data_IF_775554829218
#
_entry.id   IF_775554829218
#
_cell.length_a   1.000
_cell.length_b   1.000
_cell.length_c   1.000
_cell.angle_alpha   90.00
_cell.angle_beta   90.00
_cell.angle_gamma   90.00
#
_symmetry.space_group_name_H-M   'P 1'
#
loop_
_entity.id
_entity.type
_entity.pdbx_description
1 polymer ?
#
# COMPACT_ATOMS: atom_id res chain seq x y z
N UNK A 1 22.25 3.19 14.44
CA UNK A 1 21.18 2.68 13.42
C UNK A 1 20.10 2.08 14.01
N UNK A 2 18.80 2.63 13.53
CA UNK A 2 17.37 1.78 13.91
C UNK A 2 16.94 1.06 12.86
N UNK A 3 16.83 -0.56 13.24
CA UNK A 3 16.24 -1.20 11.83
C UNK A 3 15.17 -1.90 12.21
N UNK A 4 14.19 -2.04 11.53
CA UNK A 4 12.90 -2.54 11.31
C UNK A 4 12.84 -3.58 10.03
N UNK A 5 12.25 -4.64 10.68
CA UNK A 5 12.63 -5.99 9.78
C UNK A 5 10.86 -6.17 9.61
N UNK A 6 10.08 -6.35 8.73
CA UNK A 6 8.50 -6.14 8.13
C UNK A 6 8.68 -7.31 7.49
N UNK A 7 7.84 -8.34 7.87
CA UNK A 7 7.14 -9.28 7.45
C UNK A 7 6.12 -9.08 6.71
N UNK A 8 5.60 -9.32 5.54
CA UNK A 8 4.52 -8.73 4.53
C UNK A 8 3.01 -9.95 4.42
N UNK A 9 3.67 -11.33 4.46
CA UNK A 9 3.22 -12.69 4.10
C UNK A 9 1.78 -12.53 5.03
N UNK A 10 0.75 -13.47 4.11
CA UNK A 10 -0.77 -13.59 4.64
C UNK A 10 -1.78 -12.06 4.62
N UNK A 11 -1.34 -11.15 3.84
CA UNK A 11 -2.26 -10.14 4.18
C UNK A 11 -3.38 -10.28 3.56
N UNK A 12 -4.86 -9.87 3.91
CA UNK A 12 -6.04 -9.64 4.17
C UNK A 12 -6.33 -8.08 3.05
N UNK A 13 -5.34 -7.40 2.67
CA UNK A 13 -5.75 -6.31 2.06
C UNK A 13 -4.87 -6.19 0.44
N UNK A 14 -5.76 -5.80 -0.13
CA UNK A 14 -5.08 -5.55 -1.62
C UNK A 14 -5.61 -3.54 -1.79
N UNK A 15 -4.98 -2.73 -1.28
CA UNK A 15 -4.76 -1.75 -0.99
C UNK A 15 -3.75 -0.48 -1.68
N UNK A 16 -2.66 -1.42 -1.61
CA UNK A 16 -1.22 -1.31 -2.57
C UNK A 16 -0.78 -0.37 -0.93
N UNK A 17 -0.77 -0.54 0.17
CA UNK A 17 -0.13 -0.07 1.15
C UNK A 17 -1.30 1.26 1.25
N UNK A 18 -1.72 1.94 0.56
CA UNK A 18 -2.48 2.92 0.98
C UNK A 18 -2.91 3.29 2.37
N UNK A 19 -3.41 2.67 3.08
CA UNK A 19 -3.63 2.30 4.61
C UNK A 19 -2.49 2.65 5.40
N UNK A 20 -1.35 2.23 5.06
CA UNK A 20 -0.20 1.71 5.86
C UNK A 20 0.70 3.71 5.52
N UNK A 21 0.79 4.37 4.34
CA UNK A 21 0.93 5.53 4.07
C UNK A 21 0.55 6.64 4.97
N UNK A 22 -1.10 6.54 5.04
CA UNK A 22 -1.86 6.90 5.49
C UNK A 22 -1.91 7.30 7.34
N UNK A 23 -1.47 6.31 7.52
CA UNK A 23 -1.11 6.44 8.88
C UNK A 23 0.33 6.48 9.33
N UNK A 24 1.41 6.50 8.19
CA UNK A 24 2.43 7.14 8.76
C UNK A 24 2.68 8.84 8.21
N UNK A 25 1.22 9.66 7.69
CA UNK A 25 1.77 10.90 7.68
C UNK A 25 1.48 11.25 6.30
N UNK A 26 1.43 10.47 5.44
CA UNK A 26 0.84 10.49 4.17
C UNK A 26 0.10 11.02 3.41
N UNK A 27 -0.74 11.96 2.50
CA UNK A 27 -1.84 12.45 2.42
C UNK A 27 -2.17 11.63 1.38
N UNK A 28 -3.10 10.55 1.22
CA UNK A 28 -3.66 10.02 -0.30
C UNK A 28 -5.25 11.02 -0.78
N UNK A 29 -5.43 11.34 -1.63
CA UNK A 29 -6.06 12.91 -1.82
C UNK A 29 -6.94 12.35 -3.43
N UNK A 30 -8.18 12.62 -3.07
CA UNK A 30 -8.91 12.60 -4.20
C UNK A 30 -9.01 13.97 -5.52
N UNK A 31 -9.42 14.26 -6.41
CA UNK A 31 -9.38 15.38 -7.10
C UNK A 31 -10.33 16.57 -6.68
N UNK A 32 -11.13 15.84 -5.31
CA UNK A 32 -12.01 17.36 -4.40
C UNK A 32 -10.78 17.17 -3.07
N UNK A 33 -9.67 17.34 -3.03
CA UNK A 33 -8.64 17.24 -2.09
C UNK A 33 -9.35 16.67 -0.79
N UNK A 34 -9.81 15.76 -0.86
CA UNK A 34 -10.39 14.96 0.74
C UNK A 34 -9.40 13.58 0.49
N UNK A 35 -9.66 13.70 1.86
CA UNK A 35 -8.95 12.06 1.83
C UNK A 35 -9.22 10.38 1.35
N UNK A 36 -8.52 9.83 0.69
CA UNK A 36 -8.72 8.75 0.10
C UNK A 36 -9.64 7.83 1.15
N UNK A 37 -10.49 7.51 0.94
CA UNK A 37 -11.36 6.52 2.11
C UNK A 37 -10.93 5.31 2.28
N UNK A 38 -10.44 4.35 3.37
CA UNK A 38 -9.89 2.67 3.35
C UNK A 38 -10.63 1.53 2.44
N UNK A 39 -9.60 0.89 2.15
CA UNK A 39 -9.55 -0.49 0.89
C UNK A 39 -9.29 0.18 -0.25
N UNK A 40 -8.98 -1.00 -1.31
CA UNK A 40 -8.24 -0.70 -2.40
C UNK A 40 -9.75 -0.30 -3.47
N UNK A 41 -10.62 -0.17 -3.13
CA UNK A 41 -11.47 -0.03 -4.04
C UNK A 41 -11.47 1.46 -4.07
N UNK A 42 -11.30 2.39 -3.22
CA UNK A 42 -11.15 3.97 -3.20
C UNK A 42 -9.78 4.40 -4.27
N UNK A 43 -8.54 3.91 -3.96
CA UNK A 43 -7.49 3.55 -5.20
C UNK A 43 -8.21 4.74 -6.08
N UNK A 44 -9.56 3.84 -7.08
CA UNK A 44 -10.10 4.50 -8.73
C UNK A 44 -9.78 6.24 -8.14
N UNK A 45 -10.39 6.32 -6.96
CA UNK A 45 -10.35 8.07 -7.23
C UNK A 45 -8.78 8.81 -6.52
N UNK A 46 -7.97 7.92 -7.10
CA UNK A 46 -6.85 8.96 -6.07
C UNK A 46 -6.47 9.59 -7.29
N UNK A 47 -6.21 11.02 -6.76
CA UNK A 47 -5.74 11.71 -7.60
C UNK A 47 -4.15 12.22 -7.34
N UNK A 48 -3.96 12.38 -5.79
CA UNK A 48 -2.58 13.20 -5.51
C UNK A 48 -2.17 12.31 -4.60
N UNK A 49 -0.76 11.98 -4.45
CA UNK A 49 -0.41 11.71 -2.95
C UNK A 49 0.70 12.86 -2.88
N UNK A 50 0.66 13.31 -1.43
CA UNK A 50 1.67 14.19 -0.54
C UNK A 50 1.72 13.68 0.63
N UNK A 51 3.52 13.77 0.63
CA UNK A 51 4.19 13.18 1.69
C UNK A 51 4.99 13.89 2.63
N UNK A 52 4.74 15.28 2.31
CA UNK A 52 5.52 16.59 3.01
C UNK A 52 5.25 16.37 4.19
N UNK A 53 4.27 15.56 4.84
CA UNK A 53 3.90 14.89 6.64
C UNK A 53 4.51 13.73 6.97
N UNK A 54 4.79 12.60 5.90
CA UNK A 54 5.90 11.32 6.11
C UNK A 54 6.43 11.41 7.53
N UNK A 55 6.11 10.41 8.45
CA UNK A 55 7.09 10.60 9.59
C UNK A 55 8.31 10.50 9.24
N UNK A 56 9.01 11.60 9.64
CA UNK A 56 10.83 12.04 9.34
C UNK A 56 11.94 10.77 9.97
N UNK A 57 11.29 9.94 10.66
CA UNK A 57 12.07 9.24 10.98
C UNK A 57 12.11 7.86 9.94
N UNK A 58 11.35 8.00 9.56
CA UNK A 58 11.51 6.51 8.65
C UNK A 58 12.68 6.72 7.68
N UNK A 59 13.02 7.98 7.08
CA UNK A 59 14.41 8.41 6.48
C UNK A 59 15.52 7.48 6.99
N UNK A 60 15.52 7.68 8.47
CA UNK A 60 16.49 7.41 9.86
C UNK A 60 16.36 5.76 9.86
N UNK A 61 16.02 5.50 9.34
CA UNK A 61 15.64 3.85 9.82
C UNK A 61 15.89 2.87 8.46
N UNK A 62 16.70 2.14 8.69
CA UNK A 62 16.86 1.02 8.15
C UNK A 62 15.54 0.20 8.15
N UNK A 63 14.84 -0.21 7.10
CA UNK A 63 13.31 -0.80 6.96
C UNK A 63 13.82 -2.03 5.43
N UNK A 64 13.78 -3.25 6.31
CA UNK A 64 14.00 -4.71 5.33
C UNK A 64 12.60 -5.16 5.57
N UNK A 65 12.28 -5.63 4.26
CA UNK A 65 11.15 -6.21 3.84
C UNK A 65 11.29 -7.28 3.84
N UNK A 66 10.83 -8.59 4.34
CA UNK A 66 10.93 -10.14 3.89
C UNK A 66 9.73 -10.46 3.12
N UNK A 67 10.30 -10.41 1.80
CA UNK A 67 9.02 -10.73 0.52
C UNK A 67 10.10 -12.07 -0.23
N UNK A 68 8.70 -12.75 -0.21
CA UNK A 68 9.21 -14.57 -1.15
C UNK A 68 8.66 -14.36 -2.28
N UNK A 69 8.30 -13.32 -2.96
CA UNK A 69 7.74 -13.73 -4.32
C UNK A 69 8.29 -12.47 -4.89
N UNK A 70 8.04 -12.55 -6.13
CA UNK A 70 8.85 -11.66 -7.13
C UNK A 70 7.48 -10.89 -8.23
N UNK A 71 6.37 -11.43 -8.12
CA UNK A 71 5.24 -10.34 -8.35
C UNK A 71 5.56 -9.10 -8.55
N UNK A 72 5.24 -8.31 -9.74
CA UNK A 72 4.40 -7.25 -9.77
C UNK A 72 3.80 -6.51 -8.96
N UNK A 73 3.22 -5.13 -8.68
CA UNK A 73 2.06 -4.16 -8.78
C UNK A 73 0.98 -5.05 -9.24
N UNK A 74 0.80 -4.84 -10.85
CA UNK A 74 -0.19 -4.83 -11.66
C UNK A 74 0.51 -5.87 -12.96
N UNK A 75 -0.51 -6.17 -13.88
CA UNK A 75 -0.15 -6.99 -14.65
C UNK A 75 -0.63 -8.40 -14.32
N UNK A 76 -0.66 -9.32 -15.54
CA UNK A 76 -1.15 -10.59 -15.56
C UNK A 76 -0.46 -11.93 -14.38
N UNK A 77 0.79 -11.42 -13.91
CA UNK A 77 1.16 -12.08 -12.62
C UNK A 77 1.01 -10.34 -11.35
N UNK A 78 0.60 -9.55 -11.94
CA UNK A 78 0.36 -8.78 -10.38
C UNK A 78 -0.54 -9.29 -9.27
N UNK A 79 0.09 -8.46 -8.22
CA UNK A 79 -0.79 -8.34 -7.05
C UNK A 79 -1.96 -8.96 -6.52
N UNK A 80 -2.65 -8.01 -7.49
CA UNK A 80 -4.11 -8.38 -7.91
C UNK A 80 -4.91 -9.42 -8.65
N UNK A 81 -3.83 -9.86 -9.44
CA UNK A 81 -4.25 -11.00 -10.03
C UNK A 81 -3.78 -12.07 -9.25
N UNK A 82 -3.01 -12.38 -8.94
CA UNK A 82 -2.00 -13.66 -7.94
C UNK A 82 -2.91 -13.87 -7.03
N UNK A 83 -2.81 -12.76 -5.90
CA UNK A 83 -3.15 -13.28 -4.69
C UNK A 83 -4.61 -12.64 -3.91
N UNK A 84 -5.25 -11.33 -5.04
CA UNK A 84 -6.68 -11.19 -5.35
C UNK A 84 -7.91 -12.49 -4.70
N UNK A 85 -7.62 -13.59 -5.67
CA UNK A 85 -8.43 -14.38 -5.54
C UNK A 85 -8.73 -15.26 -4.17
N UNK A 86 -7.74 -15.20 -3.44
CA UNK A 86 -7.50 -15.82 -2.39
C UNK A 86 -7.87 -14.69 -1.03
N UNK A 87 -8.32 -13.59 -1.56
CA UNK A 87 -8.24 -12.51 -0.51
C UNK A 87 -10.24 -12.55 -0.51
N UNK A 88 -10.63 -13.35 -1.32
CA UNK A 88 -12.08 -13.27 -1.86
C UNK A 88 -12.42 -12.34 -2.33
N UNK A 89 -11.74 -11.83 -3.15
CA UNK A 89 -11.91 -11.53 -4.68
C UNK A 89 -12.60 -12.14 -5.85
N UNK A 90 -14.07 -12.07 -6.47
CA UNK A 90 -14.08 -12.47 -7.15
C UNK A 90 -14.02 -11.94 -8.93
N UNK A 91 -13.52 -12.07 -9.75
CA UNK A 91 -13.25 -11.69 -11.37
C UNK A 91 -13.56 -11.10 -11.30
N UNK A 92 -13.48 -10.25 -11.58
CA UNK A 92 -15.09 -9.34 -12.76
C UNK A 92 -14.17 -9.16 -14.02
#
# INVERSE_FOLDING_TARGET
MKQIIIGIGGSATNDGGAGMVQALGGRLLTEDNRQLAAGGAALEQLAKIDLSELDQRLTDCRIEVACDVTNPLTGPEGATAVFGPQKGRRRR
#
